data_IF_923537738830
#
_entry.id   IF_923537738830
#
_cell.length_a   1.000
_cell.length_b   1.000
_cell.length_c   1.000
_cell.angle_alpha   90.00
_cell.angle_beta   90.00
_cell.angle_gamma   90.00
#
_symmetry.space_group_name_H-M   'P 1'
#
loop_
_entity.id
_entity.type
_entity.pdbx_description
1 polymer ?
#
# COMPACT_ATOMS: atom_id res chain seq x y z
N UNK A 1 6.91 -26.55 30.41
CA UNK A 1 7.88 -24.97 30.61
C UNK A 1 7.69 -24.69 28.99
N UNK A 2 9.02 -25.43 28.33
CA UNK A 2 9.34 -25.11 27.24
C UNK A 2 8.75 -24.42 26.12
N UNK A 3 7.45 -24.93 25.92
CA UNK A 3 5.84 -24.23 24.89
C UNK A 3 6.16 -22.76 25.25
N UNK A 4 5.74 -22.91 26.43
CA UNK A 4 5.16 -21.48 27.08
C UNK A 4 6.93 -20.19 26.46
N UNK A 5 7.61 -20.63 26.79
CA UNK A 5 9.03 -19.47 26.68
C UNK A 5 9.28 -19.75 25.20
N UNK A 6 9.55 -20.73 24.51
CA UNK A 6 9.09 -20.59 22.91
C UNK A 6 7.94 -19.69 22.14
N UNK A 7 7.23 -19.95 22.59
CA UNK A 7 5.64 -18.86 22.48
C UNK A 7 6.25 -16.96 22.90
N UNK A 8 6.69 -16.68 23.81
CA UNK A 8 7.40 -15.83 24.65
C UNK A 8 8.34 -15.20 23.88
N UNK A 9 9.65 -15.84 23.85
CA UNK A 9 10.26 -15.62 22.33
C UNK A 9 9.42 -15.28 21.31
N UNK A 10 8.55 -15.96 20.57
CA UNK A 10 8.47 -16.00 19.31
C UNK A 10 7.31 -14.51 18.95
N UNK A 11 6.43 -14.47 20.38
CA UNK A 11 6.18 -12.84 20.40
C UNK A 11 6.84 -11.97 20.68
N UNK A 12 7.76 -11.61 21.27
CA UNK A 12 8.75 -10.85 21.02
C UNK A 12 9.42 -10.35 19.71
N UNK A 13 9.85 -11.40 19.32
CA UNK A 13 10.22 -11.38 17.92
C UNK A 13 9.05 -10.33 16.29
N UNK A 14 7.55 -11.32 16.71
CA UNK A 14 6.67 -10.63 16.31
C UNK A 14 6.31 -9.27 16.72
N UNK A 15 6.97 -8.48 17.46
CA UNK A 15 6.69 -7.64 17.79
C UNK A 15 7.44 -6.62 17.39
N UNK A 16 8.41 -7.22 16.48
CA UNK A 16 9.83 -6.58 16.23
C UNK A 16 10.00 -6.72 14.58
N UNK A 17 8.65 -7.17 14.02
CA UNK A 17 8.47 -7.29 12.82
C UNK A 17 9.39 -9.03 12.03
N UNK A 18 9.52 -9.81 13.00
CA UNK A 18 10.23 -10.69 12.63
C UNK A 18 9.98 -12.00 12.71
N UNK A 19 10.44 -12.79 11.66
CA UNK A 19 9.75 -14.35 11.91
C UNK A 19 9.98 -15.07 13.19
N UNK A 20 9.62 -16.31 13.22
CA UNK A 20 10.08 -17.27 14.43
C UNK A 20 11.54 -17.22 14.40
N UNK A 21 12.42 -16.87 13.92
CA UNK A 21 13.83 -17.59 14.00
C UNK A 21 14.63 -16.16 14.23
N UNK A 22 13.82 -14.60 14.49
CA UNK A 22 14.69 -13.18 14.14
C UNK A 22 14.83 -12.83 13.11
N UNK A 23 14.76 -13.57 12.00
CA UNK A 23 14.67 -12.98 10.65
C UNK A 23 13.83 -11.70 9.92
N UNK A 24 14.04 -10.78 9.72
CA UNK A 24 13.45 -9.53 9.02
C UNK A 24 11.90 -10.39 8.44
N UNK A 25 10.93 -10.00 8.45
CA UNK A 25 9.65 -10.27 7.75
C UNK A 25 9.20 -9.05 6.99
N UNK A 26 8.90 -8.65 5.77
CA UNK A 26 8.43 -7.62 5.13
C UNK A 26 6.76 -7.40 5.43
N UNK A 27 6.28 -8.40 5.77
CA UNK A 27 4.45 -8.28 5.62
C UNK A 27 4.06 -8.16 7.40
N UNK A 28 5.34 -8.33 8.16
CA UNK A 28 4.99 -8.59 9.79
C UNK A 28 5.01 -7.10 9.89
N UNK A 29 6.53 -6.40 9.40
CA UNK A 29 7.15 -5.30 9.42
C UNK A 29 5.99 -4.11 9.04
N UNK A 30 4.96 -4.58 8.07
CA UNK A 30 4.25 -3.79 7.31
C UNK A 30 2.85 -3.38 8.10
N UNK A 31 2.29 -4.99 8.97
CA UNK A 31 1.54 -4.62 9.92
C UNK A 31 1.62 -3.86 11.29
N UNK A 32 2.74 -4.08 11.63
CA UNK A 32 3.02 -2.94 12.18
C UNK A 32 2.87 -1.71 12.41
N UNK A 33 2.92 -1.26 11.11
CA UNK A 33 2.55 0.14 10.47
C UNK A 33 0.97 0.42 10.88
N UNK A 34 0.36 -0.72 10.74
CA UNK A 34 -1.46 -0.74 10.27
C UNK A 34 -2.26 -0.64 12.01
N UNK A 35 -1.11 -0.94 12.73
CA UNK A 35 -1.67 -0.95 14.12
C UNK A 35 -2.47 -1.68 15.12
N UNK A 36 -2.82 -2.87 14.48
CA UNK A 36 -3.47 -3.96 14.78
C UNK A 36 -2.48 -5.49 15.78
N UNK A 37 -2.75 -5.55 17.22
CA UNK A 37 -2.49 -6.34 17.25
C UNK A 37 -3.36 -7.54 17.54
N UNK A 38 -4.79 -7.81 17.21
CA UNK A 38 -5.54 -8.72 17.33
C UNK A 38 -4.77 -9.96 16.28
N UNK A 39 -3.98 -9.74 14.93
CA UNK A 39 -3.72 -11.00 14.14
C UNK A 39 -2.30 -11.76 15.09
N UNK A 40 -1.70 -11.65 15.96
CA UNK A 40 -0.84 -12.31 16.91
C UNK A 40 -1.69 -13.30 17.24
N UNK A 41 -3.11 -13.77 17.42
CA UNK A 41 -3.05 -14.82 17.71
C UNK A 41 -3.06 -15.69 16.21
N UNK A 42 -3.02 -15.49 15.22
CA UNK A 42 -2.67 -16.07 13.95
C UNK A 42 -1.18 -16.37 13.68
N UNK A 43 -0.40 -15.68 14.24
CA UNK A 43 0.75 -15.63 13.82
C UNK A 43 1.74 -16.69 14.75
N UNK A 44 0.70 -16.65 16.08
CA UNK A 44 1.42 -17.65 17.37
C UNK A 44 0.72 -19.14 16.82
N UNK A 45 -0.58 -19.12 16.32
CA UNK A 45 -1.07 -19.96 15.88
C UNK A 45 0.10 -21.18 14.18
N UNK A 46 0.63 -20.06 13.34
CA UNK A 46 1.66 -20.33 12.58
C UNK A 46 2.87 -20.27 12.95
N UNK A 47 3.64 -20.73 14.19
CA UNK A 47 4.74 -20.81 14.76
C UNK A 47 5.69 -22.22 14.39
N UNK A 48 4.73 -23.12 14.01
CA UNK A 48 5.47 -24.26 13.43
C UNK A 48 5.49 -24.26 11.91
N UNK A 49 5.09 -23.18 11.56
CA UNK A 49 5.66 -23.03 9.86
C UNK A 49 6.99 -22.64 9.72
N UNK A 50 7.37 -23.48 8.21
CA UNK A 50 8.67 -23.09 7.40
C UNK A 50 8.86 -21.46 7.07
N UNK A 51 9.98 -20.52 7.27
CA UNK A 51 10.04 -19.16 6.91
C UNK A 51 9.24 -18.93 5.64
N UNK A 52 9.16 -19.72 4.94
CA UNK A 52 8.50 -19.71 3.06
C UNK A 52 6.91 -19.41 3.78
N UNK A 53 6.46 -20.60 4.04
CA UNK A 53 5.06 -20.70 4.67
C UNK A 53 4.31 -19.38 5.22
N UNK A 54 6.02 -19.04 6.41
CA UNK A 54 5.09 -18.13 6.99
C UNK A 54 5.36 -16.42 6.70
N UNK A 55 6.18 -16.54 5.31
CA UNK A 55 6.43 -15.15 5.20
C UNK A 55 5.06 -15.67 4.16
N UNK A 56 4.63 -16.24 3.28
CA UNK A 56 2.98 -16.29 2.47
C UNK A 56 1.63 -16.02 3.34
N UNK A 57 1.72 -16.81 4.97
CA UNK A 57 0.84 -16.69 5.25
C UNK A 57 0.11 -14.41 6.24
N UNK A 58 1.90 -14.47 6.48
CA UNK A 58 1.98 -13.17 7.03
C UNK A 58 1.52 -12.02 5.93
N UNK A 59 1.71 -12.38 4.39
CA UNK A 59 1.15 -11.29 3.12
C UNK A 59 -0.80 -11.15 3.45
N UNK A 60 -0.63 -12.48 3.70
CA UNK A 60 -2.76 -12.63 3.31
C UNK A 60 -2.95 -11.36 4.39
N UNK A 61 -2.44 -12.24 5.39
CA UNK A 61 -3.17 -11.31 7.11
C UNK A 61 -2.48 -9.38 6.96
N UNK A 62 -1.81 -9.30 6.24
CA UNK A 62 -1.32 -7.93 5.98
C UNK A 62 -2.46 -7.52 4.88
N UNK A 63 -2.56 -8.11 3.65
CA UNK A 63 -3.61 -7.78 3.01
C UNK A 63 -5.54 -7.96 3.21
N UNK A 64 -5.30 -8.46 4.22
CA UNK A 64 -6.65 -8.98 4.63
C UNK A 64 -7.08 -7.62 5.57
N UNK A 65 -6.24 -7.32 6.88
CA UNK A 65 -6.62 -6.53 7.52
C UNK A 65 -6.40 -5.16 6.62
N UNK A 66 -5.59 -4.75 6.35
CA UNK A 66 -5.80 -3.45 5.80
C UNK A 66 -7.48 -3.10 4.64
N UNK A 67 -7.52 -4.65 3.85
CA UNK A 67 -8.85 -4.23 3.49
C UNK A 67 -10.11 -4.41 4.43
N UNK A 68 -9.74 -4.55 5.45
CA UNK A 68 -10.95 -4.71 6.71
C UNK A 68 -11.04 -3.31 7.51
N UNK A 69 -9.36 -2.64 7.08
CA UNK A 69 -9.51 -1.37 7.64
C UNK A 69 -9.85 -0.51 6.90
N UNK A 70 -9.31 -0.08 5.47
CA UNK A 70 -9.90 0.74 4.69
C UNK A 70 -11.03 1.08 4.47
N UNK A 71 -12.21 -0.49 4.37
CA UNK A 71 -13.62 -0.55 3.99
C UNK A 71 -14.26 -0.04 5.63
N UNK A 72 -13.88 -0.14 6.99
CA UNK A 72 -13.92 0.18 7.90
C UNK A 72 -15.04 -0.84 8.77
N UNK A 73 -14.73 -1.91 8.28
CA UNK A 73 -15.52 -3.08 8.94
C UNK A 73 -15.54 -3.41 10.49
N UNK A 74 -16.62 -3.95 10.79
CA UNK A 74 -16.26 -3.45 12.81
C UNK A 74 -15.71 -4.57 13.43
N UNK A 75 -14.71 -4.47 13.85
CA UNK A 75 -13.78 -5.21 14.51
C UNK A 75 -14.25 -6.35 15.61
N UNK A 76 -14.88 -6.43 15.72
CA UNK A 76 -15.54 -7.54 17.09
C UNK A 76 -16.29 -8.99 16.37
N UNK A 77 -16.32 -8.62 14.98
CA UNK A 77 -16.48 -9.63 13.94
C UNK A 77 -15.03 -10.71 13.79
N UNK A 78 -13.74 -9.64 13.66
CA UNK A 78 -12.59 -9.95 13.60
C UNK A 78 -12.26 -11.28 14.51
N UNK A 79 -12.39 -11.04 16.25
CA UNK A 79 -11.98 -12.01 17.28
C UNK A 79 -12.20 -13.43 17.06
N UNK A 80 -13.91 -13.47 16.44
CA UNK A 80 -14.66 -15.03 16.58
C UNK A 80 -13.60 -15.44 14.89
N UNK A 81 -13.49 -14.67 14.14
CA UNK A 81 -12.82 -15.35 12.82
C UNK A 81 -11.61 -15.58 12.90
N UNK A 82 -10.65 -14.75 13.50
CA UNK A 82 -9.13 -15.10 13.74
C UNK A 82 -8.99 -16.40 15.13
N UNK A 83 -10.04 -16.66 16.00
CA UNK A 83 -9.80 -17.92 16.93
C UNK A 83 -10.53 -18.82 15.72
N UNK A 84 -11.25 -18.90 15.23
CA UNK A 84 -11.47 -20.28 13.71
C UNK A 84 -10.27 -20.20 13.32
N UNK A 85 -9.54 -19.66 12.23
CA UNK A 85 -8.50 -19.55 11.49
C UNK A 85 -7.11 -19.84 12.43
N UNK A 86 -7.07 -19.72 13.47
CA UNK A 86 -5.77 -19.67 14.66
C UNK A 86 -5.88 -21.49 14.56
N UNK A 87 -7.13 -21.64 15.02
CA UNK A 87 -7.68 -23.21 14.97
C UNK A 87 -7.04 -24.19 14.02
N UNK A 88 -7.47 -23.71 12.76
CA UNK A 88 -7.03 -24.41 11.19
C UNK A 88 -5.58 -24.19 11.08
N UNK A 89 -5.21 -23.20 11.12
CA UNK A 89 -3.84 -22.82 10.91
C UNK A 89 -3.02 -23.42 11.56
N UNK A 90 -3.10 -24.23 13.05
CA UNK A 90 -2.16 -25.02 13.78
C UNK A 90 -2.49 -26.43 13.28
N UNK A 91 -3.22 -26.87 12.10
CA UNK A 91 -3.33 -28.31 11.69
C UNK A 91 -2.32 -27.99 10.11
N UNK A 92 -2.41 -26.78 9.61
CA UNK A 92 -1.59 -26.90 8.29
C UNK A 92 -0.23 -27.47 8.71
N UNK A 93 0.52 -27.74 7.76
CA UNK A 93 1.66 -28.39 7.24
C UNK A 93 2.53 -28.10 6.26
N UNK A 94 1.38 -27.88 4.83
CA UNK A 94 2.26 -28.16 3.95
C UNK A 94 2.15 -27.20 3.16
N UNK A 95 2.59 -26.67 1.66
CA UNK A 95 2.28 -25.22 1.14
C UNK A 95 0.98 -25.51 0.32
N UNK A 96 0.41 -26.88 -0.04
CA UNK A 96 -0.96 -27.10 -0.45
C UNK A 96 -1.82 -26.63 0.40
N UNK A 97 -2.10 -27.21 1.76
CA UNK A 97 -3.10 -27.29 3.05
C UNK A 97 -3.38 -25.55 2.84
N UNK A 98 -1.75 -24.58 2.89
CA UNK A 98 -1.97 -23.30 3.26
C UNK A 98 -3.06 -23.01 2.26
N UNK A 99 -2.37 -23.15 1.13
CA UNK A 99 -3.42 -22.29 -0.52
C UNK A 99 -4.60 -22.88 -0.31
N UNK A 100 -5.04 -23.77 0.03
CA UNK A 100 -6.66 -24.46 0.19
C UNK A 100 -6.56 -23.22 1.68
N UNK A 101 -6.42 -23.00 2.77
CA UNK A 101 -6.50 -22.49 3.59
C UNK A 101 -7.06 -21.08 3.11
N UNK A 102 -6.00 -20.46 2.35
CA UNK A 102 -6.10 -18.71 1.79
C UNK A 102 -7.75 -18.81 0.93
N UNK A 103 -7.57 -19.97 -0.04
CA UNK A 103 -8.44 -19.50 -1.16
C UNK A 103 -10.02 -19.83 -0.72
N UNK A 104 -10.12 -20.81 0.57
CA UNK A 104 -11.41 -21.08 1.23
C UNK A 104 -11.89 -19.93 2.51
N UNK A 105 -10.80 -19.10 2.95
CA UNK A 105 -11.29 -18.50 4.13
C UNK A 105 -11.16 -17.34 4.31
N UNK A 106 -9.35 -16.92 3.35
CA UNK A 106 -9.56 -15.10 3.58
C UNK A 106 -9.85 -14.73 1.81
N UNK A 107 -9.66 -14.93 1.07
CA UNK A 107 -10.10 -14.86 0.00
C UNK A 107 -11.44 -14.22 -0.38
N UNK A 108 -12.68 -15.80 -0.14
CA UNK A 108 -13.71 -15.05 -0.12
C UNK A 108 -14.16 -13.88 0.59
N UNK A 109 -13.30 -13.82 1.88
CA UNK A 109 -13.91 -12.67 2.89
C UNK A 109 -13.50 -11.12 2.36
N UNK A 110 -12.41 -11.48 1.94
CA UNK A 110 -11.44 -9.91 0.89
C UNK A 110 -12.56 -9.61 0.15
N UNK A 111 -13.00 -10.67 -1.12
CA UNK A 111 -13.56 -10.20 -2.35
C UNK A 111 -15.04 -10.07 -2.44
N UNK A 112 -15.35 -10.49 -1.00
CA UNK A 112 -17.16 -9.67 -0.75
C UNK A 112 -17.13 -8.22 -0.07
N UNK A 113 -16.02 -7.74 0.13
CA UNK A 113 -15.54 -6.47 0.24
C UNK A 113 -14.82 -5.24 -0.68
N UNK A 114 -15.09 -6.47 -2.17
CA UNK A 114 -14.57 -5.39 -3.15
C UNK A 114 -15.05 -4.41 -4.09
N UNK A 115 -16.38 -4.32 -3.75
CA UNK A 115 -16.99 -3.11 -3.98
C UNK A 115 -16.95 -1.81 -2.90
N UNK A 116 -16.78 -2.28 -2.10
CA UNK A 116 -16.70 -1.24 -0.76
C UNK A 116 -15.11 -0.59 -0.95
N UNK A 117 -14.81 -1.72 -1.16
CA UNK A 117 -12.55 -1.36 -0.88
C UNK A 117 -12.81 -0.53 -2.86
N UNK A 118 -13.50 -0.69 -3.67
CA UNK A 118 -13.17 0.19 -4.96
C UNK A 118 -13.95 1.48 -4.54
N UNK A 119 -14.90 1.80 -4.03
CA UNK A 119 -15.56 2.32 -3.14
C UNK A 119 -14.98 3.78 -2.58
N UNK A 120 -13.96 2.99 -1.45
CA UNK A 120 -13.19 3.89 -0.50
C UNK A 120 -12.25 4.57 -1.41
N UNK A 121 -11.31 3.89 -2.14
CA UNK A 121 -10.38 4.15 -2.78
C UNK A 121 -10.51 5.41 -3.78
N UNK A 122 -12.09 5.50 -4.80
CA UNK A 122 -12.60 6.05 -5.48
C UNK A 122 -13.16 7.53 -4.62
N UNK A 123 -13.01 7.55 -3.56
CA UNK A 123 -13.22 8.19 -2.51
C UNK A 123 -12.53 8.75 -1.80
N UNK A 124 -11.14 8.16 -1.43
CA UNK A 124 -9.72 8.75 -0.85
C UNK A 124 -9.51 9.84 -0.92
N UNK A 125 -9.26 10.16 0.38
CA UNK A 125 -9.15 11.89 0.33
C UNK A 125 -7.81 11.82 1.53
N UNK A 126 -6.88 12.68 1.82
CA UNK A 126 -6.01 13.18 2.68
C UNK A 126 -6.97 13.32 4.27
N UNK A 127 -8.00 13.73 4.25
CA UNK A 127 -8.68 13.80 5.60
C UNK A 127 -9.33 12.81 6.21
N UNK A 128 -9.73 11.50 5.34
CA UNK A 128 -10.80 10.40 5.42
C UNK A 128 -9.87 9.22 5.99
N UNK A 129 -8.45 9.50 6.08
CA UNK A 129 -7.41 8.75 6.61
C UNK A 129 -7.02 9.38 7.81
N UNK A 130 -5.91 8.20 8.38
CA UNK A 130 -5.14 9.37 9.64
C UNK A 130 -3.51 9.49 8.66
N UNK A 131 -2.54 10.47 8.70
CA UNK A 131 -0.92 10.16 8.26
C UNK A 131 -0.70 9.51 7.74
N UNK A 132 -0.78 8.31 8.47
CA UNK A 132 0.13 7.03 8.92
C UNK A 132 -0.49 5.84 7.98
N UNK A 133 -1.68 6.33 7.70
CA UNK A 133 -2.50 5.28 6.77
C UNK A 133 -2.35 5.81 5.56
N UNK A 134 -2.49 7.10 5.03
CA UNK A 134 -2.13 7.85 3.85
C UNK A 134 -0.61 7.23 3.54
N UNK A 135 0.19 7.97 4.71
CA UNK A 135 1.70 7.35 4.24
C UNK A 135 2.00 5.84 3.62
N UNK A 136 1.24 4.69 4.88
CA UNK A 136 1.37 3.72 3.99
C UNK A 136 1.06 2.76 2.93
N UNK A 137 -0.43 3.68 2.14
CA UNK A 137 -1.50 3.55 1.31
C UNK A 137 -0.34 3.98 -0.11
N UNK A 138 0.25 5.04 0.32
CA UNK A 138 1.06 5.40 -0.81
C UNK A 138 2.19 4.85 -0.97
N UNK A 139 3.08 4.82 -0.54
CA UNK A 139 4.42 3.80 0.30
C UNK A 139 3.86 2.20 -0.55
N UNK A 140 2.54 1.86 -0.21
CA UNK A 140 2.69 0.30 -0.94
C UNK A 140 2.00 0.72 -2.61
N UNK A 141 1.66 1.77 -2.72
CA UNK A 141 1.21 1.76 -3.87
C UNK A 141 2.67 2.29 -4.71
N UNK A 142 3.42 2.43 -4.67
CA UNK A 142 4.77 2.97 -5.35
C UNK A 142 5.63 2.14 -5.01
N UNK A 143 6.00 1.25 -3.93
CA UNK A 143 6.65 0.28 -3.76
C UNK A 143 6.44 -0.58 -4.56
N UNK A 144 4.46 -1.24 -4.71
CA UNK A 144 4.37 -2.32 -5.66
C UNK A 144 4.70 -1.95 -7.35
N UNK A 145 4.73 -0.91 -7.74
CA UNK A 145 4.57 -0.28 -9.19
C UNK A 145 6.26 -0.76 -9.41
N UNK A 146 7.26 -0.12 -8.06
CA UNK A 146 8.78 -0.26 -8.23
C UNK A 146 9.21 -1.84 -8.27
N UNK A 147 8.32 -2.57 -7.38
CA UNK A 147 8.57 -3.81 -7.68
C UNK A 147 8.18 -5.07 -8.83
N UNK A 148 7.39 -4.33 -9.28
CA UNK A 148 7.03 -4.91 -10.41
C UNK A 148 7.92 -4.66 -11.83
N UNK A 149 8.29 -3.64 -11.70
CA UNK A 149 9.72 -2.71 -12.68
C UNK A 149 11.24 -3.25 -12.61
N UNK A 150 11.59 -3.30 -11.32
CA UNK A 150 12.68 -4.11 -10.90
C UNK A 150 12.97 -5.07 -10.34
N UNK A 151 12.19 -6.28 -10.47
CA UNK A 151 11.88 -7.75 -10.68
C UNK A 151 13.71 -8.25 -9.84
N UNK A 152 13.62 -8.99 -8.81
CA UNK A 152 15.00 -8.79 -8.24
C UNK A 152 16.14 -7.71 -7.65
N UNK A 153 15.87 -6.78 -7.51
CA UNK A 153 15.99 -5.83 -6.51
C UNK A 153 15.57 -5.73 -5.28
N UNK A 154 16.52 -6.19 -4.12
CA UNK A 154 15.68 -6.37 -2.88
C UNK A 154 15.63 -4.94 -2.30
N UNK A 155 16.32 -4.06 -3.07
CA UNK A 155 15.99 -2.44 -2.34
C UNK A 155 14.55 -1.50 -2.61
N UNK A 156 13.80 -2.69 -3.56
CA UNK A 156 12.55 -1.98 -3.14
C UNK A 156 11.32 -3.16 -2.04
N UNK A 157 12.01 -4.04 -1.96
CA UNK A 157 11.29 -5.05 -1.14
C UNK A 157 10.52 -4.62 0.16
N UNK A 158 10.98 -3.69 0.66
CA UNK A 158 10.74 -3.45 2.28
C UNK A 158 10.47 -1.56 2.40
N UNK A 159 9.00 -1.79 2.52
CA UNK A 159 8.16 -0.74 2.76
C UNK A 159 8.76 0.62 3.46
N UNK A 160 9.79 -0.05 4.20
CA UNK A 160 10.04 1.10 5.32
C UNK A 160 11.26 1.88 4.45
N UNK A 161 12.01 2.00 3.38
CA UNK A 161 12.38 2.70 2.37
C UNK A 161 11.87 3.49 1.48
N UNK A 162 10.74 3.32 1.73
CA UNK A 162 9.44 4.55 1.31
C UNK A 162 8.60 5.30 2.35
N UNK A 163 8.81 4.57 3.64
CA UNK A 163 8.17 6.03 4.92
C UNK A 163 9.50 6.47 5.42
N UNK A 164 10.33 6.68 5.47
CA UNK A 164 11.61 6.74 5.99
C UNK A 164 11.32 8.51 5.77
N UNK A 165 12.37 9.20 6.98
CA UNK A 165 12.78 10.71 6.69
C UNK A 165 12.94 11.30 5.39
N UNK A 166 12.92 10.85 4.58
CA UNK A 166 13.93 11.23 3.49
C UNK A 166 12.97 11.23 2.22
N UNK A 167 11.16 10.92 2.93
CA UNK A 167 10.26 10.50 1.69
C UNK A 167 9.22 11.16 1.98
N UNK A 168 8.80 12.62 1.68
CA UNK A 168 7.57 13.31 1.69
C UNK A 168 6.05 13.21 0.63
N UNK A 169 5.13 13.09 1.44
CA UNK A 169 3.58 13.43 0.56
C UNK A 169 3.53 14.76 -0.31
N UNK A 170 3.78 14.49 -1.21
CA UNK A 170 3.61 15.87 -2.15
C UNK A 170 2.37 15.93 -2.46
N UNK A 171 1.60 17.09 -2.95
CA UNK A 171 0.12 18.05 -3.31
C UNK A 171 0.86 18.48 -4.98
N UNK A 172 0.38 17.50 -5.67
CA UNK A 172 0.90 17.92 -7.28
C UNK A 172 0.23 19.51 -7.59
N UNK A 173 -1.61 19.49 -6.85
CA UNK A 173 -2.31 20.69 -7.23
C UNK A 173 -1.78 20.84 -5.54
N UNK A 174 -0.78 22.32 -5.45
CA UNK A 174 -0.35 22.77 -3.54
C UNK A 174 -1.68 23.40 -3.21
N UNK A 175 -1.16 23.27 -1.92
CA UNK A 175 -1.96 23.61 -1.06
C UNK A 175 -2.33 25.42 -0.85
N UNK A 176 -0.86 25.78 -0.85
CA UNK A 176 -1.34 27.32 -1.11
C UNK A 176 -1.55 27.63 -2.19
N UNK A 177 -3.08 28.09 -2.10
CA UNK A 177 -3.59 28.17 -4.03
C UNK A 177 -3.42 30.10 -4.12
N UNK A 178 -2.69 30.84 -3.04
CA UNK A 178 -3.22 32.36 -3.11
C UNK A 178 -2.14 32.86 -4.03
N UNK A 179 -0.78 31.92 -4.42
CA UNK A 179 -0.24 32.14 -5.97
C UNK A 179 -0.63 31.58 -7.24
N UNK A 180 -1.33 30.82 -7.27
CA UNK A 180 -1.51 29.80 -8.07
C UNK A 180 -3.31 30.02 -8.69
N UNK A 181 -3.53 31.58 -8.26
CA UNK A 181 -5.13 32.22 -8.75
C UNK A 181 -5.64 31.85 -10.06
N UNK A 182 -6.26 31.52 -9.81
CA UNK A 182 -7.64 31.77 -11.55
C UNK A 182 -7.65 30.52 -12.37
N UNK A 183 -6.61 29.58 -12.54
CA UNK A 183 -6.86 28.71 -13.57
C UNK A 183 -7.00 27.38 -13.36
N UNK A 184 -8.01 26.81 -12.23
CA UNK A 184 -8.07 25.26 -11.97
C UNK A 184 -9.68 25.90 -12.69
N UNK A 185 -9.85 24.48 -13.17
CA UNK A 185 -11.23 24.66 -13.51
C UNK A 185 -12.51 24.01 -12.74
N UNK A 186 -12.70 23.74 -11.72
CA UNK A 186 -13.05 24.21 -10.84
C UNK A 186 -12.82 24.94 -9.19
N UNK A 187 -12.57 25.66 -9.02
CA UNK A 187 -12.22 26.44 -8.38
C UNK A 187 -13.02 26.43 -7.24
N UNK A 188 -14.48 26.49 -7.10
CA UNK A 188 -15.19 26.80 -6.25
C UNK A 188 -15.14 25.11 -5.10
N UNK A 189 -14.47 23.97 -5.57
CA UNK A 189 -14.02 23.22 -5.37
C UNK A 189 -12.51 22.32 -4.62
N UNK A 190 -11.93 23.81 -4.81
CA UNK A 190 -10.70 22.74 -5.39
C UNK A 190 -9.63 22.40 -3.90
N UNK A 191 -10.65 23.02 -2.65
CA UNK A 191 -10.15 22.27 -1.48
C UNK A 191 -10.42 20.62 -1.42
N UNK A 192 -11.39 20.34 -2.17
CA UNK A 192 -12.01 18.74 -2.02
C UNK A 192 -10.67 18.28 -3.18
N UNK A 193 -10.33 18.84 -4.39
CA UNK A 193 -9.10 18.26 -5.20
C UNK A 193 -7.77 18.28 -4.84
N UNK A 194 -7.78 19.08 -3.90
CA UNK A 194 -6.26 19.15 -2.97
C UNK A 194 -5.81 18.06 -1.87
N UNK A 195 -6.85 17.57 -1.40
CA UNK A 195 -6.83 16.27 -1.01
C UNK A 195 -7.31 15.00 -1.15
N UNK A 196 -7.81 15.07 -2.33
CA UNK A 196 -7.70 13.65 -3.08
C UNK A 196 -6.55 12.74 -3.53
N UNK A 197 -6.95 11.38 -3.73
CA UNK A 197 -5.49 10.79 -3.68
C UNK A 197 -4.95 10.83 -5.51
N UNK A 198 -5.65 11.07 -5.81
CA UNK A 198 -5.08 11.08 -7.16
C UNK A 198 -4.54 12.30 -7.19
N UNK A 199 -4.44 13.65 -6.10
CA UNK A 199 -3.76 14.76 -5.85
C UNK A 199 -2.37 14.13 -5.42
N UNK A 200 -2.08 13.17 -4.56
CA UNK A 200 -1.05 12.76 -3.83
C UNK A 200 0.09 11.99 -4.83
N UNK A 201 1.24 12.01 -3.99
CA UNK A 201 2.24 10.97 -4.69
C UNK A 201 3.65 10.85 -3.92
N UNK A 202 4.41 9.96 -3.31
CA UNK A 202 6.02 10.06 -2.68
C UNK A 202 6.96 10.53 -3.13
N UNK A 203 7.58 11.68 -2.90
CA UNK A 203 8.59 12.07 -3.39
C UNK A 203 9.44 12.50 -2.30
N UNK A 204 11.27 12.21 -3.14
CA UNK A 204 11.91 12.52 -2.39
C UNK A 204 12.74 14.18 -1.61
N UNK A 205 12.25 14.10 -0.14
CA UNK A 205 12.74 15.42 -0.11
C UNK A 205 13.40 16.57 -0.23
N UNK A 206 14.96 16.15 -0.64
CA UNK A 206 15.76 17.19 -1.43
C UNK A 206 14.92 17.41 -2.43
N UNK A 207 14.19 16.86 -3.57
CA UNK A 207 13.15 17.44 -4.56
C UNK A 207 12.04 17.98 -4.51
N UNK A 208 11.16 17.69 -3.72
CA UNK A 208 10.35 18.04 -2.92
C UNK A 208 10.61 19.99 -2.11
N UNK A 209 12.00 20.15 -1.55
CA UNK A 209 12.08 21.15 -1.57
C UNK A 209 12.22 22.08 -2.58
N UNK A 210 12.66 21.60 -3.51
CA UNK A 210 12.68 22.49 -4.78
C UNK A 210 11.30 22.73 -5.23
N UNK A 211 10.59 22.28 -5.41
CA UNK A 211 9.22 22.46 -5.97
C UNK A 211 8.17 23.12 -5.30
N UNK A 212 7.49 22.16 -3.84
CA UNK A 212 7.03 22.80 -3.08
C UNK A 212 5.39 23.71 -3.75
N UNK A 213 4.99 24.99 -3.68
CA UNK A 213 4.19 25.35 -4.34
C UNK A 213 4.26 25.94 -5.13
N UNK A 214 5.12 25.39 -6.19
CA UNK A 214 5.28 25.69 -7.66
C UNK A 214 4.17 25.21 -8.67
N UNK A 215 3.89 25.55 -9.82
CA UNK A 215 2.82 25.08 -10.78
C UNK A 215 3.51 23.90 -11.18
N UNK A 216 2.48 23.08 -11.53
CA UNK A 216 2.84 21.74 -12.34
C UNK A 216 3.50 21.87 -13.85
N UNK A 217 3.40 22.91 -14.21
CA UNK A 217 4.46 23.09 -15.33
C UNK A 217 5.88 23.21 -14.98
N UNK A 218 6.20 24.04 -14.36
CA UNK A 218 7.37 23.39 -13.27
C UNK A 218 7.65 22.16 -12.27
N UNK A 219 6.40 21.54 -11.55
CA UNK A 219 6.62 19.95 -11.21
C UNK A 219 7.41 19.30 -12.36
N UNK A 220 6.91 19.76 -13.66
CA UNK A 220 6.97 18.37 -14.39
C UNK A 220 8.63 18.15 -14.93
N UNK A 221 9.09 18.47 -15.21
CA UNK A 221 10.93 18.43 -15.07
C UNK A 221 11.39 18.12 -13.59
N UNK A 222 10.85 18.13 -13.31
CA UNK A 222 11.39 17.83 -11.50
C UNK A 222 10.59 16.26 -11.86
N UNK A 223 9.65 15.61 -11.36
CA UNK A 223 9.40 14.68 -11.18
C UNK A 223 10.01 13.51 -12.17
N UNK A 224 10.40 13.78 -13.58
CA UNK A 224 11.43 12.90 -14.26
C UNK A 224 12.18 12.87 -13.32
N UNK A 225 12.85 13.41 -12.48
CA UNK A 225 14.09 13.03 -11.67
C UNK A 225 13.85 11.91 -10.25
N UNK A 226 12.41 12.00 -10.03
CA UNK A 226 11.98 11.13 -8.74
C UNK A 226 12.27 9.62 -8.85
N UNK A 227 13.08 9.04 -8.39
CA UNK A 227 13.15 7.57 -8.54
C UNK A 227 12.10 6.55 -8.61
N UNK A 228 10.85 7.27 -7.80
CA UNK A 228 9.96 6.67 -8.05
C UNK A 228 9.06 6.64 -9.12
N UNK A 229 8.80 5.63 -9.68
CA UNK A 229 7.92 5.73 -11.08
C UNK A 229 6.70 5.93 -11.04
N UNK A 230 5.69 6.18 -10.13
CA UNK A 230 4.72 6.52 -9.86
C UNK A 230 4.98 7.59 -9.52
N UNK A 231 5.37 8.42 -9.90
CA UNK A 231 5.93 9.57 -9.72
C UNK A 231 6.11 10.21 -10.79
N UNK A 232 7.74 9.50 -12.13
CA UNK A 232 7.54 10.07 -12.84
C UNK A 232 6.16 10.05 -13.94
N UNK A 233 5.64 8.99 -14.03
CA UNK A 233 4.47 8.38 -14.57
C UNK A 233 3.43 9.74 -14.46
N UNK A 234 3.58 10.37 -13.91
CA UNK A 234 2.20 11.85 -14.24
C UNK A 234 3.03 12.46 -15.26
N UNK A 235 4.24 12.84 -16.16
CA UNK A 235 4.69 13.36 -16.16
C UNK A 235 4.98 12.66 -17.87
N UNK A 236 5.46 11.93 -17.68
CA UNK A 236 6.18 11.10 -18.82
C UNK A 236 5.43 9.40 -18.73
N UNK A 237 5.26 9.08 -19.95
CA UNK A 237 5.17 7.21 -20.57
C UNK A 237 6.69 6.50 -20.08
N UNK A 238 6.58 6.29 -19.06
CA UNK A 238 8.01 6.04 -18.99
C UNK A 238 8.03 4.33 -20.33
N UNK A 239 8.96 4.29 -20.93
CA UNK A 239 9.43 3.24 -21.62
C UNK A 239 10.85 2.94 -21.93
N UNK A 240 11.55 2.26 -21.58
CA UNK A 240 12.70 1.43 -21.30
C UNK A 240 12.34 1.06 -23.15
N UNK A 241 11.91 0.34 -23.66
CA UNK A 241 12.50 -0.51 -24.74
C UNK A 241 10.59 -1.17 -25.02
N UNK A 242 11.10 -2.23 -25.60
CA UNK A 242 9.37 -2.94 -26.29
C UNK A 242 9.24 -4.48 -25.26
N UNK A 243 8.33 -4.29 -24.32
CA UNK A 243 7.97 -4.89 -23.12
C UNK A 243 8.87 -5.27 -22.12
N UNK A 244 9.40 -4.37 -21.51
CA UNK A 244 10.49 -4.51 -20.78
C UNK A 244 9.62 -4.82 -19.28
N UNK A 245 9.85 -5.19 -18.13
CA UNK A 245 9.02 -5.71 -16.61
C UNK A 245 8.77 -4.34 -16.17
N UNK A 246 9.70 -2.95 -16.80
CA UNK A 246 9.34 -1.47 -16.35
C UNK A 246 8.11 -0.90 -17.34
N UNK A 247 7.94 -1.65 -18.57
CA UNK A 247 6.95 -0.95 -19.30
C UNK A 247 5.75 -1.48 -18.85
N UNK A 248 5.60 -3.49 -17.98
CA UNK A 248 4.56 -3.57 -17.43
C UNK A 248 4.08 -3.64 -16.29
N UNK A 249 4.62 -2.65 -15.77
CA UNK A 249 4.82 -2.24 -13.84
C UNK A 249 3.83 -0.89 -14.21
N UNK A 250 4.10 0.13 -15.35
CA UNK A 250 3.80 1.47 -15.28
C UNK A 250 2.57 1.26 -16.81
N UNK A 251 2.09 0.54 -17.38
CA UNK A 251 0.96 0.18 -18.10
C UNK A 251 -0.08 0.82 -18.13
N UNK A 252 -0.32 1.20 -16.63
CA UNK A 252 -1.94 1.71 -16.11
C UNK A 252 -1.72 2.87 -15.60
N UNK A 253 -0.24 3.42 -15.68
CA UNK A 253 -0.26 5.16 -15.03
C UNK A 253 -0.14 5.75 -16.24
N UNK A 254 -1.32 6.86 -16.21
CA UNK A 254 -1.46 7.48 -17.08
C UNK A 254 -0.23 8.91 -16.89
N UNK A 255 -0.14 9.88 -18.00
CA UNK A 255 0.81 10.78 -18.06
C UNK A 255 0.09 11.64 -18.16
N UNK A 256 0.02 13.33 -17.76
CA UNK A 256 -1.05 14.25 -17.62
C UNK A 256 0.06 15.32 -17.98
N UNK A 257 -0.21 15.81 -19.07
CA UNK A 257 0.04 17.55 -19.89
C UNK A 257 -0.35 18.56 -19.11
N UNK A 258 -1.63 18.87 -18.34
CA UNK A 258 -2.03 19.52 -17.68
C UNK A 258 -2.81 18.65 -16.38
N UNK A 259 -2.76 19.76 -15.12
CA UNK A 259 -3.47 19.25 -13.97
C UNK A 259 -4.69 20.14 -13.48
N UNK A 260 -5.71 19.39 -14.14
CA UNK A 260 -7.22 19.84 -13.73
C UNK A 260 -7.91 19.12 -13.03
N UNK A 261 -9.32 19.16 -12.50
CA UNK A 261 -9.91 18.04 -11.93
C UNK A 261 -10.21 16.79 -13.02
N UNK A 262 -10.37 16.43 -13.81
CA UNK A 262 -10.06 15.55 -14.95
C UNK A 262 -8.94 14.83 -14.69
N UNK A 263 -7.89 15.84 -14.68
CA UNK A 263 -6.45 14.85 -14.10
C UNK A 263 -6.15 13.99 -13.04
N UNK A 264 -7.25 14.93 -12.52
CA UNK A 264 -6.84 14.16 -10.63
C UNK A 264 -8.10 13.14 -10.56
N UNK A 265 -8.97 12.92 -11.25
CA UNK A 265 -10.50 12.22 -11.09
C UNK A 265 -9.75 10.83 -12.03
N UNK A 266 -8.81 10.95 -13.22
CA UNK A 266 -8.63 9.99 -13.80
C UNK A 266 -7.44 9.47 -13.00
N UNK A 267 -6.55 10.06 -12.70
CA UNK A 267 -5.05 9.65 -11.74
C UNK A 267 -6.22 9.05 -10.51
N UNK A 268 -6.99 8.77 -9.78
CA UNK A 268 -7.71 8.75 -8.96
C UNK A 268 -8.11 7.66 -9.35
N UNK A 269 -8.71 7.10 -10.57
CA UNK A 269 -8.75 5.84 -10.98
C UNK A 269 -8.12 4.85 -11.02
N UNK A 270 -7.03 5.40 -12.06
CA UNK A 270 -5.55 4.81 -12.35
C UNK A 270 -5.31 3.81 -10.80
N UNK A 271 -5.20 4.70 -10.05
CA UNK A 271 -4.73 4.26 -8.43
C UNK A 271 -5.69 3.27 -7.96
N UNK A 272 -7.33 3.16 -8.47
CA UNK A 272 -7.99 2.94 -7.29
C UNK A 272 -7.67 1.03 -7.90
N UNK A 273 -7.64 1.00 -9.22
CA UNK A 273 -7.34 -0.12 -9.99
C UNK A 273 -5.98 -0.38 -9.80
N UNK A 274 -5.12 0.27 -9.53
CA UNK A 274 -3.79 -0.41 -8.99
C UNK A 274 -4.08 -0.82 -7.01
N UNK A 275 -4.62 -0.27 -6.59
CA UNK A 275 -4.71 -0.82 -5.59
C UNK A 275 -5.78 -1.87 -5.47
N UNK A 276 -6.44 -2.21 -6.04
CA UNK A 276 -7.02 -3.90 -6.34
C UNK A 276 -5.86 -4.58 -6.81
N UNK A 277 -5.10 -4.45 -7.55
CA UNK A 277 -4.09 -5.39 -7.70
C UNK A 277 -2.86 -5.55 -6.16
N UNK A 278 -2.29 -4.63 -5.79
CA UNK A 278 -1.81 -4.57 -4.38
C UNK A 278 -1.80 -5.33 -3.52
N UNK A 279 -3.28 -5.20 -3.45
CA UNK A 279 -3.92 -6.26 -2.30
C UNK A 279 -4.96 -7.11 -2.74
N UNK A 280 -4.34 -7.67 -3.71
CA UNK A 280 -5.47 -8.95 -4.13
C UNK A 280 -6.98 -8.56 -4.29
N UNK A 281 -7.50 -7.86 -4.71
CA UNK A 281 -9.10 -7.69 -5.07
C UNK A 281 -9.19 -7.84 -6.36
N UNK A 282 -10.29 -9.00 -6.60
CA UNK A 282 -10.38 -9.58 -8.04
C UNK A 282 -11.56 -8.61 -8.55
N UNK A 283 -11.31 -8.77 -10.06
CA UNK A 283 -12.66 -7.73 -11.09
C UNK A 283 -13.57 -8.16 -11.07
#
# INVERSE_FOLDING_TARGET
MDLLLKSAQSLAHFKNGQDIKGNQNRYLQNILYLSSSQHIVLLLASQHFSSELFIEICRHIENFLFVYNITRERTNSLENLFIIWAAKLRQIRDKTSLNKFIAEEIEPKKQNLATRFEDAFLKLNQSSVNKTKLQYILAKLTQYVDEEAYKNDESHMYLKNYINKNVEIEHILPQNYDQLKSNFDKLDEIEKYIKLLGNLTLIEKPINSSIKNKSFEFKKETYKKSKYLITKSIVEKVNIGVSTSIDRAVKNLDSYEEWNSESIESRQKSLTQLAKKVWDIKY
#
